data_IF_269177629842
#
_entry.id   IF_269177629842
#
_cell.length_a   1.000
_cell.length_b   1.000
_cell.length_c   1.000
_cell.angle_alpha   90.00
_cell.angle_beta   90.00
_cell.angle_gamma   90.00
#
_symmetry.space_group_name_H-M   'P 1'
#
loop_
_entity.id
_entity.type
_entity.pdbx_description
1 polymer ?
#
# COMPACT_ATOMS: atom_id res chain seq x y z
N UNK A 1 -27.18 3.00 36.05
CA UNK A 1 -27.02 4.20 36.92
C UNK A 1 -27.99 5.73 37.14
N UNK A 2 -28.21 6.27 35.96
CA UNK A 2 -29.10 7.63 36.10
C UNK A 2 -30.24 7.65 36.81
N UNK A 3 -31.18 6.46 36.71
CA UNK A 3 -32.57 6.18 37.78
C UNK A 3 -32.20 6.21 39.26
N UNK A 4 -31.36 5.66 39.49
CA UNK A 4 -31.01 5.19 41.00
C UNK A 4 -30.73 6.97 41.44
N UNK A 5 -29.57 7.75 40.79
CA UNK A 5 -28.95 8.63 41.34
C UNK A 5 -30.17 10.20 41.35
N UNK A 6 -31.11 9.81 40.47
CA UNK A 6 -32.78 10.85 40.11
C UNK A 6 -33.19 10.32 41.14
N UNK A 7 -33.34 9.04 41.94
CA UNK A 7 -34.20 8.90 43.24
C UNK A 7 -33.52 9.33 44.23
N UNK A 8 -32.57 9.32 44.34
CA UNK A 8 -31.57 9.56 46.08
C UNK A 8 -31.96 11.58 45.83
N UNK A 9 -31.86 12.15 44.83
CA UNK A 9 -32.04 13.41 44.56
C UNK A 9 -33.59 14.10 45.27
N UNK A 10 -34.55 13.60 44.77
CA UNK A 10 -35.62 13.88 45.08
C UNK A 10 -36.00 13.19 46.73
N UNK A 11 -35.36 12.59 47.23
CA UNK A 11 -35.19 11.75 48.60
C UNK A 11 -34.89 13.37 49.21
N UNK A 12 -33.47 13.28 49.09
CA UNK A 12 -32.59 14.42 49.37
C UNK A 12 -33.53 16.08 49.31
N UNK A 13 -34.57 15.81 48.41
CA UNK A 13 -35.70 17.59 48.47
C UNK A 13 -36.66 17.14 49.06
N UNK A 14 -37.14 16.21 49.45
CA UNK A 14 -38.26 15.94 50.51
C UNK A 14 -37.72 16.14 52.09
N UNK A 15 -36.10 15.69 52.01
CA UNK A 15 -35.35 15.71 53.39
C UNK A 15 -35.58 17.65 53.80
N UNK A 16 -34.86 18.01 52.74
CA UNK A 16 -34.97 19.44 53.19
C UNK A 16 -36.64 20.37 52.99
N UNK A 17 -37.36 19.71 52.11
CA UNK A 17 -38.41 20.77 52.46
C UNK A 17 -38.96 20.13 53.52
N UNK A 18 -39.02 19.04 54.56
CA UNK A 18 -39.56 18.50 55.48
C UNK A 18 -38.55 19.48 56.66
N UNK A 19 -37.60 19.39 56.17
CA UNK A 19 -36.75 20.36 58.18
C UNK A 19 -37.21 22.02 57.46
N UNK A 20 -36.95 22.42 56.62
CA UNK A 20 -37.78 23.97 56.61
C UNK A 20 -39.08 24.12 56.79
N UNK A 21 -39.90 22.79 56.61
CA UNK A 21 -41.86 23.14 57.54
C UNK A 21 -41.10 23.01 58.96
N UNK A 22 -40.50 22.06 59.38
CA UNK A 22 -39.99 21.58 60.89
C UNK A 22 -40.07 23.40 61.42
N UNK A 23 -38.87 23.48 60.71
CA UNK A 23 -38.48 24.85 61.19
C UNK A 23 -39.40 25.91 61.14
N UNK A 24 -40.45 26.62 60.25
CA UNK A 24 -41.35 27.44 60.44
C UNK A 24 -42.33 26.96 61.19
N UNK A 25 -42.68 25.52 61.69
CA UNK A 25 -43.83 25.17 62.68
C UNK A 25 -43.24 25.58 64.25
N UNK A 26 -41.82 25.25 64.37
CA UNK A 26 -41.26 25.34 65.73
C UNK A 26 -40.73 27.30 65.84
N UNK A 27 -40.63 27.92 65.08
CA UNK A 27 -41.10 29.14 65.03
C UNK A 27 -41.98 29.77 65.39
N UNK A 28 -43.06 28.91 65.31
CA UNK A 28 -44.50 29.36 66.15
C UNK A 28 -45.62 29.98 65.35
N UNK A 29 -44.99 29.95 63.75
CA UNK A 29 -45.87 30.29 62.77
C UNK A 29 -46.97 29.48 62.67
N UNK A 30 -47.80 28.59 63.65
CA UNK A 30 -48.31 27.54 62.87
C UNK A 30 -48.01 26.12 62.02
N UNK A 31 -48.60 25.10 62.27
CA UNK A 31 -48.56 24.16 61.42
C UNK A 31 -48.86 24.46 59.64
N UNK A 32 -49.72 25.11 59.81
CA UNK A 32 -50.17 26.14 57.81
C UNK A 32 -48.79 26.76 57.26
N UNK A 33 -48.26 27.48 58.08
CA UNK A 33 -47.10 27.97 57.87
C UNK A 33 -46.11 26.70 57.78
N UNK A 34 -45.62 25.66 58.09
CA UNK A 34 -44.68 24.71 57.79
C UNK A 34 -45.31 23.87 57.22
N UNK A 35 -46.43 23.29 56.64
CA UNK A 35 -46.51 22.78 55.44
C UNK A 35 -46.57 23.35 53.84
N UNK A 36 -46.70 24.81 54.14
CA UNK A 36 -47.31 25.60 53.30
C UNK A 36 -45.24 25.99 52.82
N UNK A 37 -43.96 26.18 53.62
CA UNK A 37 -42.70 26.32 53.55
C UNK A 37 -41.87 24.62 53.29
N UNK A 38 -42.57 24.05 53.55
CA UNK A 38 -42.39 22.62 52.57
C UNK A 38 -42.55 22.12 51.67
N UNK A 39 -43.62 22.40 51.12
CA UNK A 39 -44.10 22.58 49.34
C UNK A 39 -43.04 23.65 49.03
N UNK A 40 -43.06 24.85 49.38
CA UNK A 40 -42.68 25.77 48.61
C UNK A 40 -41.23 25.73 48.62
N UNK A 41 -40.50 24.59 49.71
CA UNK A 41 -39.31 24.35 49.29
C UNK A 41 -38.52 23.43 48.48
N UNK A 42 -39.52 22.08 48.55
CA UNK A 42 -40.10 21.04 47.36
C UNK A 42 -39.88 21.78 45.67
N UNK A 43 -40.42 22.75 45.67
CA UNK A 43 -41.36 23.36 44.51
C UNK A 43 -39.88 24.39 43.97
N UNK A 44 -39.23 24.86 44.45
CA UNK A 44 -38.40 25.71 43.93
C UNK A 44 -36.75 25.03 44.26
N UNK A 45 -36.44 23.91 45.10
CA UNK A 45 -35.91 23.02 44.27
C UNK A 45 -35.45 22.04 43.12
N UNK A 46 -37.40 21.70 42.84
CA UNK A 46 -37.78 21.12 41.72
C UNK A 46 -37.32 22.24 40.58
N UNK A 47 -37.60 23.61 40.06
CA UNK A 47 -37.35 24.64 39.54
C UNK A 47 -35.64 24.68 39.25
N UNK A 48 -34.81 24.87 40.18
CA UNK A 48 -33.48 25.05 40.36
C UNK A 48 -32.86 24.23 39.42
N UNK A 49 -33.18 22.38 39.90
CA UNK A 49 -32.91 21.48 38.99
C UNK A 49 -33.01 21.19 37.67
N UNK A 50 -34.35 21.49 37.18
CA UNK A 50 -34.96 21.44 35.90
C UNK A 50 -33.86 22.68 35.24
N UNK A 51 -33.88 23.72 35.83
CA UNK A 51 -32.92 24.68 35.05
C UNK A 51 -31.41 24.25 34.76
N UNK A 52 -31.10 23.53 35.59
CA UNK A 52 -29.63 23.55 35.64
C UNK A 52 -29.32 22.01 34.75
N UNK A 53 -30.44 20.61 34.92
CA UNK A 53 -30.51 20.37 33.70
C UNK A 53 -30.77 20.43 32.43
N UNK A 54 -31.87 20.86 32.29
CA UNK A 54 -32.24 22.13 31.03
C UNK A 54 -31.08 22.49 30.33
N UNK A 55 -29.96 23.50 31.24
CA UNK A 55 -29.06 24.34 30.82
C UNK A 55 -27.66 23.26 30.29
N UNK A 56 -27.38 22.12 30.80
CA UNK A 56 -26.80 20.79 30.05
C UNK A 56 -27.13 20.15 29.30
N UNK A 57 -28.62 19.79 28.86
CA UNK A 57 -28.52 19.16 27.98
C UNK A 57 -28.71 20.07 26.59
N UNK A 58 -29.22 21.54 26.84
CA UNK A 58 -28.89 22.33 25.89
C UNK A 58 -27.17 22.70 25.73
N UNK A 59 -26.30 22.64 26.43
CA UNK A 59 -24.91 23.01 26.17
C UNK A 59 -24.25 21.55 25.36
N UNK A 60 -25.41 20.31 25.66
CA UNK A 60 -24.51 18.88 25.01
C UNK A 60 -24.92 19.23 23.52
N UNK A 61 -26.49 19.15 23.59
CA UNK A 61 -27.11 19.53 22.12
C UNK A 61 -25.95 20.57 20.98
N UNK A 62 -25.70 21.73 22.09
CA UNK A 62 -25.18 23.13 21.28
C UNK A 62 -23.88 22.17 20.61
N UNK A 63 -23.23 21.54 21.36
CA UNK A 63 -22.00 20.76 21.06
C UNK A 63 -21.82 19.71 19.89
N UNK A 64 -23.27 19.19 19.69
CA UNK A 64 -23.30 18.21 18.86
C UNK A 64 -23.34 18.95 17.27
N UNK A 65 -24.50 20.03 18.02
CA UNK A 65 -25.15 20.90 16.88
C UNK A 65 -23.48 21.69 15.93
N UNK A 66 -22.49 21.96 16.77
CA UNK A 66 -21.51 22.48 15.98
C UNK A 66 -20.44 21.34 15.95
N UNK A 67 -20.17 20.19 16.12
CA UNK A 67 -19.77 19.44 15.35
C UNK A 67 -20.49 18.72 13.72
N UNK A 68 -21.62 18.93 14.09
CA UNK A 68 -22.35 18.49 12.91
C UNK A 68 -21.71 19.67 11.59
N UNK A 69 -21.80 20.99 12.30
CA UNK A 69 -21.62 22.34 11.02
C UNK A 69 -20.14 21.99 10.80
N UNK A 70 -19.45 21.23 11.94
CA UNK A 70 -18.03 21.52 11.28
C UNK A 70 -17.75 20.21 10.63
N UNK A 71 -18.33 19.16 10.53
CA UNK A 71 -18.50 18.13 9.62
C UNK A 71 -19.30 18.75 8.16
N UNK A 72 -20.41 19.42 8.02
CA UNK A 72 -20.79 20.33 7.53
C UNK A 72 -19.78 21.18 6.45
N UNK A 73 -18.92 21.80 7.64
CA UNK A 73 -17.76 22.91 6.51
C UNK A 73 -16.91 21.81 5.91
N UNK A 74 -15.91 21.15 6.58
CA UNK A 74 -15.43 20.15 5.95
C UNK A 74 -15.77 19.03 4.93
N UNK A 75 -16.71 18.90 4.38
CA UNK A 75 -17.34 17.92 3.18
C UNK A 75 -17.61 19.03 2.11
N UNK A 76 -18.11 20.53 2.68
CA UNK A 76 -17.77 21.77 1.99
C UNK A 76 -16.62 22.13 1.10
N UNK A 77 -16.09 21.96 2.01
CA UNK A 77 -14.37 22.48 1.25
C UNK A 77 -14.07 21.00 0.39
N UNK A 78 -14.25 20.24 0.54
CA UNK A 78 -13.90 18.79 0.14
C UNK A 78 -14.68 18.88 -1.30
N UNK A 79 -16.15 19.27 -1.36
CA UNK A 79 -16.91 19.18 -2.47
C UNK A 79 -15.99 20.34 -3.45
N UNK A 80 -16.18 21.85 -3.03
CA UNK A 80 -15.02 22.55 -3.99
C UNK A 80 -14.11 22.41 -4.23
N UNK A 81 -12.63 21.59 -3.90
CA UNK A 81 -11.84 20.98 -4.17
C UNK A 81 -12.10 20.04 -5.47
N UNK A 82 -12.53 19.45 -5.04
CA UNK A 82 -13.53 18.43 -6.38
C UNK A 82 -13.74 18.85 -7.58
N UNK A 83 -14.68 19.81 -7.10
CA UNK A 83 -15.24 20.88 -8.20
C UNK A 83 -13.94 21.66 -9.14
N UNK A 84 -13.15 21.98 -8.44
CA UNK A 84 -11.91 22.76 -8.71
C UNK A 84 -10.98 22.26 -9.54
N UNK A 85 -10.96 20.86 -9.30
CA UNK A 85 -9.81 19.74 -9.68
C UNK A 85 -10.81 18.96 -11.25
N UNK A 86 -11.90 19.12 -11.30
CA UNK A 86 -13.16 18.43 -12.65
C UNK A 86 -12.66 19.19 -13.55
N UNK A 87 -12.54 20.83 -12.94
CA UNK A 87 -12.59 21.88 -13.88
C UNK A 87 -10.97 21.98 -14.46
N UNK A 88 -10.15 21.77 -13.71
CA UNK A 88 -8.87 21.75 -14.09
C UNK A 88 -8.60 20.81 -15.05
N UNK A 89 -9.09 19.78 -14.92
CA UNK A 89 -9.07 18.45 -15.46
C UNK A 89 -10.04 18.74 -17.06
N UNK A 90 -10.82 18.85 -16.75
CA UNK A 90 -11.82 19.70 -17.89
C UNK A 90 -10.88 20.55 -19.14
N UNK A 91 -10.25 21.60 -18.31
CA UNK A 91 -9.23 22.71 -18.98
C UNK A 91 -8.03 21.82 -19.34
N UNK A 92 -7.63 21.11 -18.67
CA UNK A 92 -6.33 19.86 -19.40
C UNK A 92 -6.48 19.17 -20.55
N UNK A 93 -8.37 18.35 -20.56
CA UNK A 93 -8.48 18.28 -21.75
C UNK A 93 -8.94 18.85 -22.92
N UNK A 94 -9.37 20.22 -22.52
CA UNK A 94 -9.47 20.60 -23.44
C UNK A 94 -8.11 21.61 -24.64
N UNK A 95 -7.38 21.98 -23.65
CA UNK A 95 -5.53 22.27 -23.82
C UNK A 95 -4.78 21.13 -24.60
N UNK A 96 -4.97 20.13 -24.74
CA UNK A 96 -4.07 19.04 -25.46
C UNK A 96 -2.38 19.48 -24.76
N UNK A 97 -2.01 19.78 -24.13
CA UNK A 97 -1.05 19.88 -23.31
C UNK A 97 0.20 18.83 -24.07
N UNK A 98 0.86 19.20 -25.22
CA UNK A 98 2.08 19.34 -25.89
C UNK A 98 3.33 18.99 -24.83
N UNK A 99 3.51 17.84 -24.42
CA UNK A 99 4.78 17.51 -24.77
C UNK A 99 5.53 15.82 -24.25
N UNK A 100 4.72 14.55 -24.66
CA UNK A 100 4.50 13.81 -24.29
C UNK A 100 5.38 12.61 -25.58
N UNK A 101 5.57 13.41 -26.73
CA UNK A 101 5.91 12.57 -27.97
C UNK A 101 6.98 11.65 -27.91
N UNK A 102 8.45 12.69 -27.27
CA UNK A 102 9.53 12.00 -27.60
C UNK A 102 9.86 10.99 -26.75
N UNK A 103 9.64 10.99 -25.05
CA UNK A 103 9.93 10.20 -23.82
C UNK A 103 9.08 8.86 -24.53
N UNK A 104 7.71 9.21 -24.64
CA UNK A 104 7.11 7.88 -25.31
C UNK A 104 7.71 7.00 -26.11
N UNK A 105 8.82 7.53 -27.11
CA UNK A 105 9.39 7.00 -28.37
C UNK A 105 10.50 6.23 -27.70
N UNK A 106 11.22 6.90 -26.86
CA UNK A 106 12.17 6.29 -25.92
C UNK A 106 11.87 4.58 -25.45
N UNK A 107 11.01 5.35 -24.50
CA UNK A 107 9.85 4.50 -23.54
C UNK A 107 9.40 2.68 -24.65
N UNK A 108 8.99 3.39 -25.83
CA UNK A 108 8.43 2.02 -26.49
C UNK A 108 9.54 1.45 -27.21
N UNK A 109 10.77 2.37 -27.87
CA UNK A 109 11.81 1.63 -28.47
C UNK A 109 12.19 0.35 -27.68
N UNK A 110 12.45 0.35 -26.60
CA UNK A 110 13.11 0.03 -25.36
C UNK A 110 11.90 -1.54 -25.12
N UNK A 111 11.06 -1.38 -24.92
CA UNK A 111 9.37 -2.58 -25.13
C UNK A 111 10.32 -3.27 -26.46
N UNK A 112 9.88 -2.38 -27.41
CA UNK A 112 10.42 -3.36 -28.75
C UNK A 112 11.51 -3.86 -28.72
N UNK A 113 13.11 -3.88 -28.66
CA UNK A 113 14.34 -4.62 -28.37
C UNK A 113 13.69 -5.62 -27.38
N UNK A 114 13.19 -5.19 -26.48
CA UNK A 114 13.39 -6.18 -25.22
C UNK A 114 12.75 -7.57 -25.31
N UNK A 115 11.20 -7.44 -26.02
CA UNK A 115 10.23 -8.21 -26.68
C UNK A 115 10.63 -8.95 -27.59
N UNK A 116 11.70 -8.16 -28.57
CA UNK A 116 12.65 -9.26 -29.48
C UNK A 116 13.33 -10.37 -29.16
N UNK A 117 14.43 -9.42 -28.10
CA UNK A 117 15.47 -10.08 -27.58
C UNK A 117 14.84 -11.51 -26.75
N UNK A 118 13.67 -11.62 -25.90
CA UNK A 118 13.41 -12.45 -25.65
C UNK A 118 12.28 -13.34 -26.22
N UNK A 119 11.94 -13.36 -27.24
CA UNK A 119 11.09 -14.33 -28.22
C UNK A 119 12.62 -14.67 -29.30
N UNK A 120 13.56 -14.16 -29.53
CA UNK A 120 14.80 -14.72 -30.07
C UNK A 120 15.01 -16.09 -28.99
N UNK A 121 15.14 -15.88 -27.93
CA UNK A 121 15.82 -16.79 -26.82
C UNK A 121 14.75 -18.15 -26.42
N UNK A 122 13.46 -17.97 -26.99
CA UNK A 122 12.59 -18.92 -26.66
C UNK A 122 12.06 -19.14 -27.63
N UNK A 123 12.56 -18.79 -29.08
CA UNK A 123 12.38 -19.54 -30.05
C UNK A 123 13.41 -20.43 -30.34
N UNK A 124 14.74 -20.02 -29.97
CA UNK A 124 15.97 -20.84 -29.53
C UNK A 124 15.53 -22.29 -29.47
N UNK A 125 15.01 -21.83 -27.64
CA UNK A 125 14.83 -23.37 -27.00
C UNK A 125 13.69 -23.85 -27.09
N UNK A 126 12.70 -23.32 -27.63
CA UNK A 126 11.18 -23.99 -28.33
C UNK A 126 11.86 -25.27 -30.14
N UNK A 127 13.10 -24.60 -30.35
CA UNK A 127 13.51 -25.39 -31.26
C UNK A 127 14.88 -26.35 -30.74
N UNK A 128 14.86 -26.38 -29.44
CA UNK A 128 16.26 -26.94 -29.01
C UNK A 128 15.53 -28.08 -28.55
N UNK A 129 14.30 -28.23 -28.18
CA UNK A 129 13.59 -29.22 -26.95
C UNK A 129 13.46 -30.71 -27.56
N UNK A 130 14.28 -31.48 -27.27
CA UNK A 130 14.05 -33.06 -27.38
C UNK A 130 12.89 -33.74 -27.84
N UNK A 131 12.83 -34.30 -28.80
CA UNK A 131 11.31 -35.17 -28.49
C UNK A 131 11.28 -36.00 -27.95
N UNK A 132 11.08 -35.79 -26.65
CA UNK A 132 10.70 -36.92 -26.00
C UNK A 132 9.33 -37.57 -26.32
N UNK A 133 8.70 -38.91 -26.08
CA UNK A 133 7.74 -39.42 -26.61
C UNK A 133 6.65 -39.10 -25.34
N UNK A 134 5.19 -38.18 -25.97
CA UNK A 134 4.45 -37.90 -25.48
C UNK A 134 4.00 -38.63 -24.57
N UNK A 135 3.85 -40.10 -24.64
CA UNK A 135 3.12 -40.70 -23.60
C UNK A 135 3.53 -40.80 -21.89
N UNK A 136 4.94 -40.75 -21.98
CA UNK A 136 5.00 -40.76 -20.23
C UNK A 136 4.93 -39.79 -19.54
N UNK A 137 4.59 -40.12 -18.15
CA UNK A 137 4.69 -38.52 -17.09
C UNK A 137 4.99 -37.81 -17.03
N UNK A 138 7.23 -37.96 -17.58
CA UNK A 138 8.21 -36.55 -17.84
C UNK A 138 8.07 -35.79 -18.74
N UNK A 139 7.25 -37.03 -19.95
CA UNK A 139 6.74 -36.12 -20.96
C UNK A 139 5.50 -35.50 -21.09
N UNK A 140 4.50 -35.98 -20.85
CA UNK A 140 3.33 -34.95 -20.32
C UNK A 140 3.71 -33.45 -18.95
N UNK A 141 4.55 -33.75 -18.35
CA UNK A 141 4.72 -32.77 -17.66
C UNK A 141 5.58 -31.82 -18.11
N UNK A 142 6.22 -32.07 -19.39
CA UNK A 142 7.34 -31.54 -19.75
C UNK A 142 6.30 -30.69 -20.85
N UNK A 143 5.39 -31.17 -21.79
CA UNK A 143 4.71 -31.20 -22.71
C UNK A 143 3.84 -29.78 -21.61
N UNK A 144 3.57 -29.80 -20.98
CA UNK A 144 2.35 -28.59 -20.16
C UNK A 144 3.40 -27.67 -19.61
N UNK A 145 4.58 -27.46 -19.50
CA UNK A 145 5.48 -26.65 -19.26
C UNK A 145 5.90 -25.58 -20.43
N UNK A 146 6.05 -26.29 -21.64
CA UNK A 146 6.04 -26.12 -23.06
C UNK A 146 4.65 -25.35 -23.11
N UNK A 147 3.86 -25.76 -22.83
CA UNK A 147 2.60 -24.92 -23.32
C UNK A 147 2.62 -23.68 -22.82
N UNK A 148 2.71 -23.54 -21.41
CA UNK A 148 2.79 -22.87 -20.41
C UNK A 148 4.10 -21.43 -20.74
N UNK A 149 4.94 -21.86 -21.19
CA UNK A 149 6.32 -21.28 -21.32
C UNK A 149 5.87 -20.62 -22.53
N UNK A 150 5.47 -21.05 -23.82
CA UNK A 150 4.77 -20.68 -24.93
C UNK A 150 3.61 -19.36 -24.32
N UNK A 151 2.97 -19.75 -23.54
CA UNK A 151 1.30 -18.73 -23.12
C UNK A 151 2.24 -17.71 -22.62
N UNK A 152 3.05 -17.93 -21.58
CA UNK A 152 3.95 -16.37 -21.09
C UNK A 152 4.37 -15.84 -22.13
N UNK A 153 4.98 -16.26 -23.06
CA UNK A 153 5.87 -15.20 -24.11
C UNK A 153 4.57 -14.76 -24.64
N UNK A 154 3.86 -15.16 -25.21
CA UNK A 154 3.11 -15.14 -26.16
C UNK A 154 1.86 -13.64 -25.77
N UNK A 155 1.76 -13.87 -24.34
CA UNK A 155 1.43 -13.04 -23.20
C UNK A 155 1.94 -11.61 -23.06
N UNK A 156 3.67 -11.93 -22.74
CA UNK A 156 4.59 -10.74 -22.83
C UNK A 156 4.67 -9.82 -23.89
N UNK A 157 4.15 -10.51 -25.09
CA UNK A 157 4.73 -10.23 -26.39
C UNK A 157 3.59 -9.54 -27.12
N UNK A 158 2.09 -9.90 -26.41
CA UNK A 158 1.02 -9.05 -27.18
C UNK A 158 0.48 -8.48 -26.16
N UNK A 159 1.41 -7.87 -24.79
CA UNK A 159 1.29 -6.65 -23.86
C UNK A 159 -0.03 -7.47 -23.25
N UNK A 160 -0.32 -8.30 -22.90
CA UNK A 160 -1.46 -8.92 -22.30
C UNK A 160 -1.09 -9.27 -20.44
N UNK A 161 -0.57 -8.32 -19.82
CA UNK A 161 0.30 -7.97 -18.67
C UNK A 161 -0.52 -7.02 -18.03
N UNK A 162 -1.49 -7.35 -16.69
CA UNK A 162 -2.29 -6.38 -15.91
C UNK A 162 -1.44 -6.16 -14.82
N UNK A 163 -1.21 -4.75 -14.66
CA UNK A 163 -0.62 -4.32 -13.36
C UNK A 163 -1.94 -4.24 -12.21
N UNK A 164 -1.35 -4.62 -11.04
CA UNK A 164 -2.04 -4.75 -9.78
C UNK A 164 -1.55 -3.53 -8.76
N UNK A 165 -2.31 -3.11 -8.39
CA UNK A 165 -1.83 -2.32 -7.17
C UNK A 165 -2.75 -3.14 -5.81
N UNK A 166 -1.44 -2.95 -4.77
CA UNK A 166 -1.69 -3.10 -3.46
C UNK A 166 -1.78 -1.88 -2.52
N UNK A 167 -2.31 -1.40 -1.40
CA UNK A 167 -2.18 -0.03 -0.83
C UNK A 167 -0.98 -0.50 0.48
N UNK A 168 -0.53 0.50 0.83
CA UNK A 168 0.47 0.07 1.56
C UNK A 168 0.05 2.09 2.97
N UNK A 169 -0.43 1.44 3.98
CA UNK A 169 -1.13 2.46 4.62
C UNK A 169 -0.77 2.88 5.51
N UNK A 170 -0.71 4.38 6.05
CA UNK A 170 -0.16 4.92 7.24
C UNK A 170 -1.14 4.33 8.70
N UNK A 171 -0.37 4.12 9.51
CA UNK A 171 -1.49 3.60 11.01
C UNK A 171 -1.25 4.71 11.87
N UNK A 172 -2.28 5.35 12.64
CA UNK A 172 -3.25 4.43 12.78
C UNK A 172 -4.50 5.07 11.69
N UNK A 173 -4.07 6.02 10.93
CA UNK A 173 -4.74 7.09 10.11
C UNK A 173 -5.58 6.09 9.15
N UNK A 174 -4.56 5.02 8.51
CA UNK A 174 -5.35 4.21 7.24
C UNK A 174 -5.21 5.13 6.11
N UNK A 175 -4.40 6.08 5.99
CA UNK A 175 -3.74 6.82 4.36
C UNK A 175 -2.96 6.16 3.77
N UNK A 176 -3.26 5.87 2.47
CA UNK A 176 -2.59 5.38 1.52
C UNK A 176 -1.19 5.89 1.44
N UNK A 177 0.00 5.79 1.50
CA UNK A 177 1.17 6.28 1.35
C UNK A 177 2.25 5.91 0.13
N UNK A 178 1.72 4.50 0.10
CA UNK A 178 2.59 3.83 -0.89
C UNK A 178 1.27 2.77 -1.81
N UNK A 179 1.79 2.23 -2.40
CA UNK A 179 1.13 0.78 -3.51
C UNK A 179 2.69 -0.02 -3.69
N UNK A 180 2.05 -1.60 -3.11
CA UNK A 180 2.69 -2.42 -3.87
C UNK A 180 2.08 -2.79 -5.61
N UNK A 181 2.99 -2.87 -6.24
CA UNK A 181 2.84 -3.10 -7.91
C UNK A 181 2.77 -5.01 -7.87
N UNK A 182 2.23 -5.11 -8.64
CA UNK A 182 2.22 -7.01 -8.75
C UNK A 182 1.44 -6.90 -10.52
N UNK A 183 2.49 -8.07 -11.33
CA UNK A 183 2.14 -8.25 -12.44
C UNK A 183 1.21 -9.25 -12.46
N UNK A 184 0.46 -9.61 -13.18
CA UNK A 184 -0.37 -10.95 -13.80
C UNK A 184 -0.52 -10.86 -15.06
N UNK A 185 -0.40 -12.19 -15.35
CA UNK A 185 -0.52 -12.32 -17.30
C UNK A 185 -1.34 -12.83 -17.54
N UNK A 186 -2.21 -12.69 -18.32
CA UNK A 186 -3.41 -12.70 -19.33
C UNK A 186 -2.89 -14.28 -20.44
N UNK A 187 -3.62 -15.39 -20.35
CA UNK A 187 -3.52 -16.29 -21.44
C UNK A 187 -4.29 -16.11 -22.52
N UNK A 188 -4.67 -16.60 -23.52
CA UNK A 188 -5.08 -16.41 -24.79
C UNK A 188 -6.76 -17.11 -24.93
N UNK A 189 -7.18 -16.95 -23.57
CA UNK A 189 -8.75 -16.77 -22.99
C UNK A 189 -8.74 -15.41 -21.89
N UNK A 190 -8.09 -14.62 -22.07
CA UNK A 190 -7.94 -13.49 -21.18
C UNK A 190 -8.65 -14.21 -19.81
N UNK A 191 -8.12 -15.12 -19.21
CA UNK A 191 -7.74 -15.71 -18.12
C UNK A 191 -6.77 -15.08 -17.29
N UNK A 192 -6.90 -14.34 -16.41
CA UNK A 192 -5.68 -14.27 -15.40
C UNK A 192 -4.95 -14.85 -14.72
N UNK A 193 -3.58 -15.47 -14.58
CA UNK A 193 -2.94 -16.20 -14.26
C UNK A 193 -2.31 -15.36 -13.23
N UNK A 194 -2.00 -16.24 -11.55
CA UNK A 194 -1.16 -15.66 -11.15
C UNK A 194 0.12 -16.12 -11.06
N UNK A 195 0.70 -15.17 -9.99
CA UNK A 195 2.67 -15.21 -10.37
C UNK A 195 2.89 -16.99 -10.08
N UNK A 196 2.19 -17.41 -8.85
CA UNK A 196 2.25 -18.88 -8.51
C UNK A 196 2.21 -19.59 -9.68
N UNK A 197 1.25 -19.65 -10.51
CA UNK A 197 1.20 -20.33 -11.67
C UNK A 197 2.82 -20.64 -12.60
N UNK A 198 2.84 -19.12 -13.12
CA UNK A 198 3.90 -18.88 -13.99
C UNK A 198 5.40 -18.62 -13.53
N UNK A 199 5.85 -17.88 -12.00
CA UNK A 199 7.27 -17.38 -11.46
C UNK A 199 8.26 -18.65 -12.27
N UNK A 200 7.75 -19.94 -10.85
CA UNK A 200 8.94 -21.10 -10.94
C UNK A 200 8.99 -21.29 -12.22
N UNK A 201 8.47 -21.15 -13.52
CA UNK A 201 8.88 -21.89 -14.60
C UNK A 201 9.42 -20.39 -15.82
N UNK A 202 9.11 -19.43 -15.20
CA UNK A 202 9.55 -17.63 -15.59
C UNK A 202 10.99 -17.95 -14.87
N UNK A 203 11.16 -18.05 -13.58
CA UNK A 203 12.78 -18.30 -13.07
C UNK A 203 13.49 -18.89 -14.10
N UNK A 204 13.67 -20.42 -14.23
CA UNK A 204 14.27 -21.20 -14.74
C UNK A 204 14.46 -21.36 -16.40
N UNK A 205 13.71 -19.95 -16.65
CA UNK A 205 14.25 -20.12 -18.26
C UNK A 205 14.35 -18.64 -18.15
N UNK A 206 14.56 -17.66 -17.31
CA UNK A 206 15.23 -16.65 -17.76
C UNK A 206 14.50 -15.61 -18.32
N UNK A 207 13.52 -15.71 -18.21
CA UNK A 207 12.16 -14.68 -18.64
C UNK A 207 11.95 -13.53 -17.26
N UNK A 208 12.58 -13.81 -16.29
CA UNK A 208 12.26 -12.46 -14.97
C UNK A 208 12.57 -11.47 -15.38
N UNK A 209 13.81 -11.01 -15.97
CA UNK A 209 14.01 -10.04 -16.03
C UNK A 209 13.44 -9.17 -17.30
N UNK A 210 12.50 -9.77 -18.36
CA UNK A 210 11.57 -9.61 -19.16
C UNK A 210 10.52 -8.87 -18.40
N UNK A 211 9.72 -9.67 -17.43
CA UNK A 211 8.61 -9.38 -16.72
C UNK A 211 8.79 -8.54 -15.93
N UNK A 212 10.05 -8.06 -14.76
CA UNK A 212 10.74 -6.75 -14.13
C UNK A 212 10.58 -5.51 -15.31
N UNK A 213 10.87 -5.79 -16.36
CA UNK A 213 11.12 -4.38 -16.75
C UNK A 213 9.52 -3.93 -17.54
N UNK A 214 8.57 -4.50 -18.02
CA UNK A 214 7.28 -4.74 -18.19
C UNK A 214 6.53 -3.73 -17.08
N UNK A 215 6.89 -4.94 -15.87
CA UNK A 215 6.49 -4.26 -14.22
C UNK A 215 6.94 -2.46 -14.07
N UNK A 216 8.29 -2.64 -14.60
CA UNK A 216 8.92 -1.35 -14.09
C UNK A 216 8.31 -0.06 -14.80
N UNK A 217 8.14 -0.31 -16.58
CA UNK A 217 7.12 0.46 -17.31
C UNK A 217 6.00 0.76 -17.02
N UNK A 218 5.19 0.03 -16.53
CA UNK A 218 3.74 0.31 -16.11
C UNK A 218 3.86 0.79 -14.72
N UNK A 219 4.64 0.47 -13.84
CA UNK A 219 5.30 1.31 -12.70
C UNK A 219 5.39 2.63 -13.02
N UNK A 220 6.50 3.07 -13.65
CA UNK A 220 6.65 4.06 -14.20
C UNK A 220 5.39 5.33 -14.89
N UNK A 221 5.08 4.48 -15.50
CA UNK A 221 3.34 5.22 -16.05
C UNK A 221 2.39 5.73 -14.99
N UNK A 222 2.73 4.19 -14.04
CA UNK A 222 1.82 4.64 -12.85
C UNK A 222 2.07 6.01 -11.70
N UNK A 223 3.55 5.98 -11.75
CA UNK A 223 4.33 6.66 -10.59
C UNK A 223 3.69 8.10 -11.10
N UNK A 224 4.09 8.56 -12.49
CA UNK A 224 3.46 10.12 -12.94
C UNK A 224 2.26 10.26 -12.96
N UNK A 225 1.58 9.30 -13.54
CA UNK A 225 -0.29 9.67 -13.05
C UNK A 225 -0.33 9.99 -11.78
N UNK A 226 -0.44 9.36 -11.10
CA UNK A 226 -0.46 9.19 -8.95
C UNK A 226 0.42 10.72 -8.67
N UNK A 227 1.50 10.83 -9.03
CA UNK A 227 2.27 12.10 -9.24
C UNK A 227 1.25 13.65 -9.16
N UNK A 228 0.57 13.36 -10.51
CA UNK A 228 0.01 14.56 -10.98
C UNK A 228 -1.48 14.68 -9.85
N UNK A 229 -1.97 13.73 -9.17
CA UNK A 229 -3.24 13.27 -8.31
C UNK A 229 -2.84 13.95 -6.61
N UNK A 230 -1.60 13.20 -6.19
CA UNK A 230 -0.98 13.01 -4.63
C UNK A 230 0.56 13.22 -5.07
N UNK A 231 1.45 14.13 -4.82
CA UNK A 231 3.23 14.16 -4.96
C UNK A 231 3.40 13.20 -3.69
N UNK A 232 2.75 13.06 -3.13
CA UNK A 232 3.11 11.96 -2.00
C UNK A 232 3.13 10.11 -1.87
N UNK A 233 2.21 9.96 -2.89
CA UNK A 233 2.50 8.70 -2.91
C UNK A 233 3.36 7.92 -4.08
N UNK A 234 4.15 6.66 -3.24
CA UNK A 234 5.10 6.12 -3.93
C UNK A 234 4.90 4.91 -4.35
N UNK A 235 5.58 4.16 -5.32
CA UNK A 235 5.02 2.76 -5.75
C UNK A 235 6.28 1.59 -5.61
N UNK A 236 6.01 0.41 -4.84
CA UNK A 236 7.21 -0.40 -4.40
C UNK A 236 7.16 -1.39 -5.90
N UNK A 237 8.42 -1.76 -6.73
CA UNK A 237 8.61 -2.24 -7.72
C UNK A 237 9.35 -3.37 -8.04
N UNK A 238 8.57 -5.13 -7.98
CA UNK A 238 9.66 -5.72 -7.62
C UNK A 238 11.04 -6.01 -8.97
N UNK A 239 12.23 -6.39 -8.07
CA UNK A 239 13.55 -6.22 -9.10
C UNK A 239 14.13 -7.33 -8.70
N UNK A 240 14.45 -8.59 -9.71
CA UNK A 240 15.31 -9.57 -9.53
C UNK A 240 16.68 -9.38 -9.39
N UNK A 241 17.63 -10.29 -9.06
CA UNK A 241 18.60 -10.17 -8.76
C UNK A 241 19.79 -10.42 -9.74
N UNK A 242 18.97 -11.62 -10.89
CA UNK A 242 19.35 -11.96 -12.33
C UNK A 242 19.08 -10.53 -13.00
N UNK A 243 18.50 -9.75 -12.95
CA UNK A 243 17.78 -8.23 -13.93
C UNK A 243 19.40 -7.12 -13.38
N UNK A 244 19.70 -7.11 -12.06
CA UNK A 244 20.61 -6.73 -11.61
C UNK A 244 22.09 -6.99 -12.12
N UNK A 245 22.30 -8.34 -12.15
CA UNK A 245 23.67 -9.28 -12.73
C UNK A 245 23.70 -8.90 -14.01
N UNK A 246 22.94 -8.62 -14.65
CA UNK A 246 22.73 -8.62 -16.56
C UNK A 246 23.61 -7.71 -16.81
N UNK A 247 24.67 -7.95 -17.53
CA UNK A 247 25.12 -7.08 -18.11
C UNK A 247 25.17 -7.09 -19.65
N UNK A 248 24.34 -7.39 -20.23
CA UNK A 248 23.26 -6.81 -21.15
C UNK A 248 22.50 -6.10 -20.92
N UNK A 249 21.65 -6.05 -20.00
CA UNK A 249 20.39 -5.72 -19.77
C UNK A 249 20.54 -4.49 -18.84
N UNK A 250 21.26 -4.48 -17.93
CA UNK A 250 21.14 -3.35 -17.12
C UNK A 250 21.81 -2.39 -16.85
N UNK A 251 22.67 -2.08 -18.19
CA UNK A 251 23.39 -0.44 -18.64
C UNK A 251 21.89 0.27 -19.19
N UNK A 252 21.37 -0.62 -20.07
CA UNK A 252 19.96 0.00 -20.72
C UNK A 252 19.39 0.24 -19.57
N UNK A 253 18.71 -0.27 -18.51
CA UNK A 253 17.83 -0.36 -17.83
C UNK A 253 18.61 1.11 -16.87
N UNK A 254 19.57 0.88 -16.51
CA UNK A 254 20.22 1.85 -16.07
C UNK A 254 19.90 3.59 -16.53
N UNK A 255 20.57 3.52 -18.12
CA UNK A 255 20.03 4.57 -18.53
C UNK A 255 18.69 5.20 -19.29
N UNK A 256 17.49 4.29 -18.61
CA UNK A 256 16.11 4.51 -18.70
C UNK A 256 15.96 5.33 -17.20
N UNK A 257 16.27 4.79 -16.34
CA UNK A 257 16.11 5.41 -15.12
C UNK A 257 17.03 6.41 -14.87
N UNK A 258 18.17 6.87 -15.78
CA UNK A 258 18.59 8.11 -15.72
C UNK A 258 18.19 9.27 -16.21
N UNK A 259 17.39 8.67 -17.20
CA UNK A 259 16.50 10.04 -18.04
C UNK A 259 15.37 9.91 -17.22
N UNK A 260 14.85 8.89 -16.39
CA UNK A 260 13.61 9.13 -15.87
C UNK A 260 13.93 9.51 -14.26
N UNK A 261 15.32 10.42 -13.76
CA UNK A 261 15.19 10.37 -12.23
C UNK A 261 14.22 11.44 -11.12
N UNK A 262 13.22 12.07 -12.37
CA UNK A 262 11.78 12.37 -11.61
C UNK A 262 11.05 11.24 -10.95
N UNK A 263 11.05 9.81 -11.27
CA UNK A 263 10.53 8.90 -10.35
C UNK A 263 11.37 8.50 -9.28
N UNK A 264 12.24 8.73 -9.15
CA UNK A 264 13.73 8.22 -7.69
C UNK A 264 12.80 8.56 -6.22
N UNK A 265 11.93 9.54 -6.48
CA UNK A 265 11.09 9.20 -4.76
C UNK A 265 9.97 8.69 -4.73
N UNK A 266 9.25 8.36 -5.74
CA UNK A 266 7.93 7.91 -5.79
C UNK A 266 8.35 6.23 -6.30
N UNK A 267 9.26 5.61 -7.03
CA UNK A 267 9.84 4.27 -7.09
C UNK A 267 10.83 3.93 -6.33
N UNK A 268 10.10 2.83 -5.66
CA UNK A 268 10.92 1.87 -4.76
C UNK A 268 11.54 0.73 -5.31
N UNK A 269 12.33 0.17 -5.28
CA UNK A 269 12.57 -1.06 -5.67
C UNK A 269 12.65 -2.27 -4.48
N UNK A 270 11.82 -3.12 -4.97
CA UNK A 270 11.39 -4.54 -3.81
C UNK A 270 12.40 -6.04 -3.96
N UNK A 271 13.36 -6.34 -3.50
CA UNK A 271 13.93 -7.64 -3.48
C UNK A 271 13.78 -8.52 -2.30
N UNK A 272 13.57 -9.80 -2.39
CA UNK A 272 13.61 -10.15 -0.85
C UNK A 272 15.06 -10.44 -0.31
N UNK A 273 14.46 -10.85 1.05
CA UNK A 273 15.60 -10.76 2.10
C UNK A 273 16.90 -11.90 1.85
N UNK A 274 16.69 -13.18 1.43
CA UNK A 274 17.46 -14.09 1.35
C UNK A 274 18.08 -13.34 -0.81
N UNK A 275 17.31 -13.48 -1.17
CA UNK A 275 17.94 -12.71 -2.63
C UNK A 275 18.79 -11.61 -2.00
N UNK A 276 18.27 -10.48 -1.31
CA UNK A 276 19.74 -9.38 -1.17
C UNK A 276 20.81 -9.74 -0.10
N UNK A 277 20.95 -10.92 0.66
CA UNK A 277 21.84 -11.55 1.58
C UNK A 277 22.90 -12.41 0.77
N UNK A 278 22.43 -12.95 -0.14
CA UNK A 278 22.92 -13.49 -1.72
C UNK A 278 23.94 -13.01 -2.47
N UNK A 279 23.31 -11.62 -2.91
CA UNK A 279 24.05 -10.75 -3.39
C UNK A 279 25.40 -10.89 -3.92
N UNK A 280 26.07 -11.13 -5.14
CA UNK A 280 27.42 -10.51 -6.02
C UNK A 280 27.72 -9.49 -5.59
N UNK A 281 29.01 -9.14 -5.87
CA UNK A 281 29.80 -7.83 -5.76
C UNK A 281 29.54 -6.82 -7.31
N UNK A 282 28.87 -7.63 -8.29
CA UNK A 282 28.26 -6.90 -9.45
C UNK A 282 26.85 -6.50 -9.10
N UNK A 283 26.06 -7.26 -8.64
CA UNK A 283 24.67 -6.71 -7.95
C UNK A 283 24.74 -5.68 -7.28
N UNK A 284 25.61 -6.11 -5.90
CA UNK A 284 25.49 -4.81 -5.14
C UNK A 284 25.88 -3.66 -5.88
N UNK A 285 27.51 -3.56 -6.30
CA UNK A 285 27.48 -2.12 -7.56
C UNK A 285 26.51 -1.96 -8.21
N UNK A 286 25.57 -2.55 -8.71
CA UNK A 286 24.69 -2.13 -9.29
C UNK A 286 23.51 -1.54 -8.85
N UNK A 287 23.03 -2.18 -7.71
CA UNK A 287 22.32 -1.63 -6.66
C UNK A 287 22.80 -0.14 -6.58
N UNK A 288 24.16 0.17 -6.11
CA UNK A 288 24.95 1.60 -5.76
C UNK A 288 24.70 2.64 -7.02
N UNK A 289 24.78 1.66 -8.19
CA UNK A 289 24.44 2.71 -9.09
C UNK A 289 23.01 3.77 -8.93
N UNK A 290 22.03 2.74 -8.72
CA UNK A 290 20.84 2.73 -8.92
C UNK A 290 20.43 3.94 -7.67
N UNK A 291 21.00 3.79 -6.49
CA UNK A 291 21.06 4.81 -5.37
C UNK A 291 21.53 5.80 -5.81
N UNK A 292 22.53 6.17 -6.39
CA UNK A 292 23.59 7.07 -7.44
C UNK A 292 22.85 8.29 -7.94
N UNK A 293 21.60 7.45 -8.26
CA UNK A 293 20.56 8.03 -9.74
C UNK A 293 19.36 8.62 -7.91
N UNK A 294 19.27 8.19 -7.09
CA UNK A 294 18.85 9.01 -5.80
C UNK A 294 17.66 7.38 -5.46
N UNK A 295 16.89 6.35 -6.54
CA UNK A 295 16.56 5.43 -6.34
C UNK A 295 16.70 4.74 -4.89
N UNK A 296 15.83 3.84 -4.26
CA UNK A 296 15.79 3.67 -3.08
C UNK A 296 15.04 2.15 -2.88
N UNK A 297 15.74 1.19 -2.11
CA UNK A 297 15.28 -0.04 -1.74
C UNK A 297 14.32 -0.28 -1.22
N UNK A 298 13.58 -1.38 -1.05
CA UNK A 298 12.56 -2.44 0.38
C UNK A 298 13.27 -3.59 0.26
N UNK A 299 13.34 -4.05 1.37
CA UNK A 299 13.59 -5.79 1.65
C UNK A 299 11.84 -6.46 1.64
N UNK A 300 11.77 -7.27 1.25
CA UNK A 300 10.55 -8.02 1.14
C UNK A 300 10.97 -9.61 1.78
N UNK A 301 9.88 -10.26 2.18
CA UNK A 301 9.47 -11.05 2.87
C UNK A 301 10.18 -11.62 3.93
N UNK A 302 10.83 -10.83 4.53
CA UNK A 302 11.91 -10.72 5.77
C UNK A 302 11.19 -12.61 6.72
N UNK A 303 12.28 -12.83 6.64
CA UNK A 303 11.62 -14.57 8.06
C UNK A 303 12.81 -14.39 8.74
N UNK A 304 13.48 -13.44 8.96
CA UNK A 304 14.26 -13.29 10.29
C UNK A 304 14.51 -11.85 10.77
N UNK A 305 14.21 -11.14 12.09
CA UNK A 305 14.71 -9.55 12.36
C UNK A 305 16.06 -9.91 12.74
N UNK A 306 16.82 -10.52 12.70
CA UNK A 306 17.85 -10.46 12.36
C UNK A 306 19.19 -10.04 11.65
N UNK A 307 18.46 -8.86 10.88
CA UNK A 307 19.21 -8.29 10.08
C UNK A 307 20.65 -7.43 9.85
N UNK A 308 21.38 -7.57 8.72
CA UNK A 308 22.65 -6.03 8.62
C UNK A 308 22.23 -4.84 8.87
N UNK A 309 21.86 -4.31 10.34
CA UNK A 309 21.26 -2.93 9.81
C UNK A 309 22.42 -2.09 8.74
N UNK A 310 23.76 -2.13 8.92
CA UNK A 310 24.38 -1.35 8.64
C UNK A 310 24.70 -1.66 7.02
N UNK A 311 24.61 -3.05 6.57
CA UNK A 311 24.67 -3.29 5.49
C UNK A 311 23.04 -3.05 4.51
N UNK A 312 21.76 -2.96 4.76
CA UNK A 312 20.92 -2.33 4.59
C UNK A 312 21.25 -0.52 4.23
N UNK A 313 21.49 -0.17 5.62
CA UNK A 313 21.89 1.57 5.42
C UNK A 313 22.54 1.60 4.14
N UNK A 314 23.79 0.81 4.08
CA UNK A 314 25.15 1.11 2.95
C UNK A 314 24.20 0.74 1.19
N UNK A 315 23.48 0.15 1.60
CA UNK A 315 22.70 -0.44 0.08
C UNK A 315 21.88 0.78 -0.11
N UNK A 316 21.16 1.63 0.23
CA UNK A 316 20.21 2.44 0.74
C UNK A 316 18.77 1.74 0.62
N UNK A 317 18.75 0.88 1.13
CA UNK A 317 17.54 -0.05 2.02
C UNK A 317 16.44 0.86 2.56
N UNK A 318 15.41 1.51 2.20
CA UNK A 318 14.71 2.80 3.14
C UNK A 318 13.63 1.68 3.99
N UNK A 319 13.27 0.58 3.58
CA UNK A 319 12.02 -0.04 3.97
C UNK A 319 12.36 -1.00 4.49
N UNK A 320 11.91 -2.57 4.89
CA UNK A 320 11.58 -3.89 5.32
C UNK A 320 10.25 -4.35 5.57
N UNK A 321 10.03 -5.07 4.72
CA UNK A 321 8.45 -5.83 5.03
C UNK A 321 8.60 -7.04 5.51
N UNK A 322 7.59 -7.46 6.77
CA UNK A 322 7.10 -7.92 7.92
C UNK A 322 6.47 -8.87 8.06
N UNK A 323 6.23 -9.93 7.74
CA UNK A 323 5.07 -10.63 7.96
C UNK A 323 4.70 -10.21 9.12
N UNK A 324 3.14 -9.93 9.87
CA UNK A 324 2.73 -9.24 11.12
C UNK A 324 2.46 -10.11 12.12
N UNK A 325 2.41 -11.44 11.80
CA UNK A 325 2.30 -13.08 12.51
C UNK A 325 4.17 -12.54 13.15
N UNK A 326 4.94 -12.74 12.13
CA UNK A 326 6.35 -12.60 12.20
C UNK A 326 6.84 -11.79 13.29
N UNK A 327 6.01 -10.76 13.15
CA UNK A 327 6.40 -9.20 14.34
C UNK A 327 6.13 -9.24 15.67
N UNK A 328 4.91 -10.27 15.83
CA UNK A 328 4.21 -10.24 17.14
C UNK A 328 5.14 -11.64 17.52
N UNK A 329 5.22 -12.57 16.85
CA UNK A 329 5.72 -13.91 17.05
C UNK A 329 7.53 -13.94 17.96
N UNK A 330 8.04 -12.69 17.16
CA UNK A 330 9.22 -12.76 17.47
C UNK A 330 9.54 -11.36 18.10
N UNK A 331 9.12 -10.47 18.28
CA UNK A 331 8.85 -9.27 19.49
C UNK A 331 8.24 -9.27 20.70
N UNK A 332 6.96 -9.41 20.69
CA UNK A 332 5.67 -9.88 21.58
C UNK A 332 5.49 -10.81 22.11
N UNK A 333 5.59 -12.17 21.33
CA UNK A 333 5.52 -13.83 22.11
C UNK A 333 6.94 -13.99 22.61
N UNK A 334 7.39 -13.08 22.93
CA UNK A 334 9.26 -14.23 23.47
C UNK A 334 8.91 -14.28 25.08
N UNK A 335 9.26 -16.34 24.93
CA UNK A 335 9.32 -16.15 25.85
C UNK A 335 10.81 -16.65 27.01
N UNK A 336 10.90 -14.91 26.81
CA UNK A 336 12.16 -14.86 27.62
C UNK A 336 13.59 -14.29 27.03
N UNK A 337 13.28 -14.98 25.66
CA UNK A 337 14.29 -15.00 24.80
C UNK A 337 15.40 -13.45 23.88
N UNK A 338 16.00 -13.05 23.58
CA UNK A 338 16.39 -12.04 22.90
C UNK A 338 15.78 -11.85 21.76
N UNK A 339 15.14 -10.58 21.25
CA UNK A 339 14.40 -10.74 20.13
C UNK A 339 15.63 -10.41 18.68
N UNK A 340 16.83 -10.15 18.86
CA UNK A 340 17.31 -10.10 18.02
C UNK A 340 18.94 -11.17 18.71
N UNK A 341 18.96 -11.62 17.70
CA UNK A 341 20.40 -12.56 18.64
C UNK A 341 21.79 -11.69 18.43
N UNK A 342 22.02 -11.10 17.19
CA UNK A 342 23.04 -10.66 17.08
C UNK A 342 22.88 -9.48 17.98
N UNK A 343 22.08 -8.73 18.22
CA UNK A 343 21.79 -7.43 19.25
C UNK A 343 21.02 -8.12 20.60
N UNK A 344 21.89 -8.99 21.55
CA UNK A 344 20.66 -9.64 22.84
C UNK A 344 19.75 -8.84 23.51
N UNK A 345 20.63 -7.29 24.02
CA UNK A 345 20.11 -6.14 25.11
C UNK A 345 18.83 -5.43 24.09
N UNK A 346 18.88 -5.55 22.42
CA UNK A 346 17.79 -4.75 22.30
C UNK A 346 16.14 -5.41 23.08
N UNK A 347 15.34 -4.71 23.43
CA UNK A 347 13.79 -4.81 23.48
C UNK A 347 13.08 -4.85 22.20
N UNK A 348 11.97 -5.70 22.43
CA UNK A 348 11.10 -5.62 21.21
C UNK A 348 10.39 -3.90 20.65
N UNK A 349 9.91 -3.32 22.02
CA UNK A 349 10.01 -2.15 22.15
C UNK A 349 10.40 -1.33 21.07
N UNK A 350 11.99 -1.23 21.02
CA UNK A 350 12.84 -0.82 20.31
C UNK A 350 13.28 -1.36 18.82
N UNK A 351 12.63 -2.07 18.43
CA UNK A 351 12.97 -2.40 17.33
C UNK A 351 12.65 -1.72 16.37
N UNK A 352 11.97 -1.08 16.38
CA UNK A 352 11.57 0.10 15.10
C UNK A 352 11.96 1.23 15.39
N UNK A 353 12.57 1.36 16.54
CA UNK A 353 13.66 3.02 16.95
C UNK A 353 15.02 2.52 16.68
N UNK A 354 14.88 1.37 16.95
CA UNK A 354 16.64 0.76 16.04
C UNK A 354 16.63 0.78 14.67
N UNK A 355 15.72 0.31 13.78
CA UNK A 355 15.65 0.26 12.57
C UNK A 355 15.94 1.51 11.97
N UNK A 356 15.05 2.47 12.37
CA UNK A 356 15.10 3.84 12.49
C UNK A 356 16.48 4.72 11.97
N UNK A 357 17.32 4.40 13.20
CA UNK A 357 18.36 4.78 13.37
C UNK A 357 19.27 4.39 12.20
N UNK A 358 19.30 3.44 11.68
CA UNK A 358 20.01 2.76 10.54
C UNK A 358 18.99 3.66 9.32
N UNK A 359 17.82 4.58 8.81
CA UNK A 359 17.11 5.36 8.09
C UNK A 359 16.36 4.46 7.41
N UNK A 360 15.87 2.77 7.80
CA UNK A 360 14.76 1.79 7.23
C UNK A 360 13.78 1.64 8.39
N UNK A 361 12.59 1.85 7.41
CA UNK A 361 10.90 1.78 8.05
C UNK A 361 10.45 0.42 8.14
N UNK A 362 9.87 -0.17 9.18
CA UNK A 362 9.08 -0.97 8.97
C UNK A 362 7.79 -1.00 8.40
N UNK A 363 7.36 -1.96 7.77
CA UNK A 363 6.02 -2.22 6.88
C UNK A 363 5.77 -3.66 7.81
N UNK A 364 4.80 -3.75 8.21
CA UNK A 364 3.62 -4.91 8.60
C UNK A 364 2.82 -5.35 7.18
N UNK A 365 3.15 -6.43 6.94
CA UNK A 365 2.99 -7.13 6.06
C UNK A 365 1.55 -8.12 6.19
N UNK A 366 0.69 -8.93 5.36
CA UNK A 366 -0.11 -9.88 5.46
C UNK A 366 -1.19 -9.42 7.23
N UNK A 367 -1.74 -8.62 7.05
CA UNK A 367 -2.22 -7.70 8.14
C UNK A 367 -3.91 -7.87 7.74
N UNK A 368 -4.57 -9.23 8.68
CA UNK A 368 -5.58 -9.58 8.18
C UNK A 368 -6.67 -9.06 9.86
N UNK A 369 -6.34 -8.79 10.51
CA UNK A 369 -7.43 -8.73 11.11
C UNK A 369 -6.84 -7.44 12.24
N UNK A 370 -8.14 -6.57 12.90
CA UNK A 370 -8.35 -5.29 13.71
C UNK A 370 -7.02 -5.75 15.02
N UNK A 371 -7.33 -7.15 15.93
CA UNK A 371 -6.27 -7.07 16.65
C UNK A 371 -4.71 -7.01 16.39
N UNK A 372 -4.24 -7.23 15.34
CA UNK A 372 -2.75 -7.42 14.63
C UNK A 372 -2.44 -6.18 14.64
N UNK A 373 -3.19 -5.04 14.09
CA UNK A 373 -2.91 -3.64 14.08
C UNK A 373 -2.77 -2.70 15.34
N UNK A 374 -3.39 -4.11 16.29
CA UNK A 374 -2.93 -2.82 17.84
C UNK A 374 -1.66 -3.69 18.70
N UNK A 375 -1.56 -4.89 18.12
CA UNK A 375 0.00 -5.26 18.61
C UNK A 375 1.06 -4.69 17.66
N UNK A 376 1.21 -4.60 16.55
CA UNK A 376 1.84 -3.70 15.61
C UNK A 376 2.08 -2.39 16.00
N UNK A 377 0.93 -1.24 16.57
CA UNK A 377 1.03 0.01 16.86
C UNK A 377 1.69 -0.38 18.49
N UNK A 378 1.91 -1.19 19.21
CA UNK A 378 2.34 -1.33 20.43
C UNK A 378 4.13 -1.27 20.12
N UNK A 379 4.30 -2.04 19.13
CA UNK A 379 6.10 -2.22 18.46
C UNK A 379 6.51 -0.81 17.62
N UNK A 380 5.78 -0.04 17.60
CA UNK A 380 5.50 1.99 16.95
C UNK A 380 6.25 1.28 15.40
N UNK A 381 5.13 0.70 15.09
CA UNK A 381 5.08 0.44 13.41
C UNK A 381 3.75 1.42 13.04
N UNK A 382 4.36 2.47 12.34
CA UNK A 382 3.52 3.00 11.61
C UNK A 382 3.38 2.83 9.86
N UNK A 383 3.48 1.88 9.68
CA UNK A 383 3.43 1.33 8.40
C UNK A 383 2.48 -0.02 8.31
N UNK A 384 1.49 -0.35 7.32
CA UNK A 384 0.47 -1.89 7.43
C UNK A 384 0.00 -1.68 5.51
N UNK A 385 0.30 -3.17 5.59
CA UNK A 385 -0.34 -4.09 4.52
C UNK A 385 -1.03 -4.84 4.25
N UNK A 386 -2.13 -5.18 3.56
CA UNK A 386 -2.51 -6.66 4.29
C UNK A 386 -4.18 -6.52 3.61
N UNK A 387 -4.87 -7.95 3.59
CA UNK A 387 -6.75 -8.00 3.50
C UNK A 387 -7.09 -6.98 3.95
N UNK A 388 -6.86 -6.33 5.50
CA UNK A 388 -7.36 -5.66 6.03
C UNK A 388 -7.51 -4.23 5.67
N UNK A 389 -6.55 -4.02 4.75
CA UNK A 389 -6.84 -2.64 4.21
C UNK A 389 -7.23 -2.35 2.46
N UNK A 390 -7.07 -3.31 2.10
CA UNK A 390 -7.39 -3.64 0.32
C UNK A 390 -6.31 -4.72 -0.06
N UNK A 391 -6.94 -5.40 -0.64
CA UNK A 391 -6.37 -6.68 -1.38
C UNK A 391 -6.13 -5.86 -2.96
N UNK A 392 -5.31 -6.61 -3.54
CA UNK A 392 -4.61 -6.16 -5.13
C UNK A 392 -5.46 -5.85 -6.24
N UNK A 393 -5.74 -4.56 -6.43
CA UNK A 393 -6.74 -4.57 -7.67
C UNK A 393 -5.93 -4.05 -8.78
N UNK A 394 -6.90 -4.58 -10.19
CA UNK A 394 -6.43 -4.22 -11.45
C UNK A 394 -6.51 -2.67 -11.61
N UNK A 395 -5.37 -1.88 -12.43
CA UNK A 395 -5.59 -0.86 -13.00
C UNK A 395 -6.54 -1.23 -14.53
N UNK A 396 -7.68 -0.22 -14.29
CA UNK A 396 -8.22 -0.67 -15.56
C UNK A 396 -7.67 0.10 -16.83
N UNK A 397 -7.72 -0.83 -17.92
CA UNK A 397 -6.73 -0.46 -19.10
C UNK A 397 -7.29 0.81 -20.07
N UNK A 398 -7.71 1.29 -19.58
CA UNK A 398 -8.43 2.97 -19.84
C UNK A 398 -7.57 3.81 -19.35
N UNK A 399 -6.90 3.92 -18.21
CA UNK A 399 -6.05 4.12 -17.29
C UNK A 399 -4.59 4.14 -17.67
N UNK A 400 -4.25 3.13 -18.29
CA UNK A 400 -3.00 2.55 -19.03
C UNK A 400 -2.56 3.19 -20.26
N UNK A 401 -4.24 3.02 -21.10
CA UNK A 401 -4.27 3.47 -22.43
C UNK A 401 -4.08 5.25 -23.01
N UNK A 402 -4.03 6.10 -21.82
CA UNK A 402 -3.87 7.12 -22.46
C UNK A 402 -2.44 7.49 -22.47
N UNK A 403 -1.15 6.58 -22.33
CA UNK A 403 -0.21 6.44 -22.28
C UNK A 403 0.65 5.57 -23.20
N UNK A 404 -0.14 4.85 -23.83
CA UNK A 404 0.03 3.88 -24.81
C UNK A 404 0.22 4.55 -26.27
N UNK A 405 1.24 4.07 -26.84
CA UNK A 405 1.73 4.03 -28.13
C UNK A 405 0.43 3.92 -28.86
N UNK A 406 0.00 4.81 -29.83
CA UNK A 406 -1.16 4.29 -30.93
C UNK A 406 -1.26 3.28 -31.51
N UNK A 407 -2.25 1.45 -30.89
CA UNK A 407 -2.14 0.22 -31.58
C UNK A 407 -2.15 0.52 -32.85
N UNK A 408 -2.44 1.44 -33.77
CA UNK A 408 -1.83 1.46 -35.12
C UNK A 408 -0.73 0.85 -35.40
N UNK A 409 0.61 1.65 -34.23
CA UNK A 409 1.94 2.18 -34.72
C UNK A 409 2.33 0.58 -34.64
N UNK A 410 2.30 -0.45 -33.28
CA UNK A 410 2.60 -1.93 -32.37
C UNK A 410 2.46 -2.81 -33.85
N UNK A 411 1.31 -2.50 -34.26
CA UNK A 411 1.07 -3.61 -35.65
C UNK A 411 1.90 -3.19 -36.97
N UNK A 412 1.86 -2.20 -37.15
CA UNK A 412 2.68 -1.62 -38.02
C UNK A 412 4.42 -2.35 -38.23
N UNK A 413 4.94 -2.02 -36.85
CA UNK A 413 6.50 -2.37 -37.00
C UNK A 413 6.62 -3.93 -36.80
N UNK A 414 5.46 -4.82 -36.13
CA UNK A 414 5.49 -5.79 -36.67
C UNK A 414 5.64 -6.80 -38.04
N UNK A 415 4.43 -6.28 -38.87
CA UNK A 415 4.52 -6.90 -40.06
C UNK A 415 5.61 -5.94 -41.12
N UNK A 416 6.40 -5.31 -40.83
CA UNK A 416 7.65 -5.02 -41.26
C UNK A 416 8.81 -6.24 -40.79
N UNK A 417 8.63 -6.60 -40.26
CA UNK A 417 9.31 -7.83 -39.57
C UNK A 417 9.34 -9.10 -40.06
N UNK A 418 7.89 -9.16 -40.28
CA UNK A 418 7.10 -10.41 -41.26
C UNK A 418 7.71 -10.48 -43.09
N UNK A 419 7.38 -9.12 -43.14
CA UNK A 419 7.78 -8.39 -44.67
C UNK A 419 8.97 -9.30 -45.24
N UNK A 420 9.98 -9.04 -44.34
CA UNK A 420 11.11 -8.76 -44.01
C UNK A 420 12.10 -10.42 -44.49
N UNK A 421 10.89 -11.54 -43.70
CA UNK A 421 11.48 -12.89 -43.65
C UNK A 421 10.59 -13.55 -44.72
N UNK A 422 10.35 -12.74 -45.66
CA UNK A 422 9.15 -13.07 -47.00
C UNK A 422 10.51 -13.23 -48.57
N UNK A 423 11.18 -12.01 -47.77
CA UNK A 423 12.42 -11.77 -49.31
C UNK A 423 13.76 -11.98 -49.09
N UNK A 424 13.95 -12.99 -48.14
CA UNK A 424 15.04 -13.82 -47.64
C UNK A 424 14.80 -15.09 -47.88
#
# INVERSE_FOLDING_TARGET
>A
MRNLTTGFLYFAYLFLGMTVGAFLWRAGLGAGAGVAGAIGALGLLGAFHGIVTGMAARRALKKEIDQVREAHRLLADAMESTQGALTELAQAIESGALSDTDALTGEVRMLETLVQQMSDSIDQRLASAPSLGVETFEGRRQAQSNVLLRTIHEALSQGRVDLYLQPVVSLPQRRTLFYESFTRLRDASDRVMMPAEYLSLAEGEGLVPAIDNLLLFRCAQIVRRLSRQDRKVGVFCNVALTSLGDETFFPRFLDFLNENRDLNQALIFELGQATFDARGAVEARNMAKLADLGFRFSLDKVQTLDLDFADLQRSDVKFIKVAADLLIEQLLDLDGGAPLRSMPDIQAADFAALTRRYGVEVIAEKVEAERQVVDILELDVAMGQGHLFGEPRAIKEQVLAETDPPAEFLRSTLRSAEQRRRFS
#
